data_IF_829770373103
#
_entry.id   IF_829770373103
#
_cell.length_a   1.000
_cell.length_b   1.000
_cell.length_c   1.000
_cell.angle_alpha   90.00
_cell.angle_beta   90.00
_cell.angle_gamma   90.00
#
_symmetry.space_group_name_H-M   'P 1'
#
loop_
_entity.id
_entity.type
_entity.pdbx_description
1 polymer ?
#
# COMPACT_ATOMS: atom_id res chain seq x y z
N UNK A 1 0.66 1.52 -16.39
CA UNK A 1 -0.16 0.33 -15.63
C UNK A 1 -1.07 -0.12 -16.40
N UNK A 2 -0.72 -1.45 -17.49
CA UNK A 2 -1.90 -2.13 -18.27
C UNK A 2 -2.89 -2.52 -17.67
N UNK A 3 -4.21 -2.40 -17.39
CA UNK A 3 -5.49 -3.08 -16.79
C UNK A 3 -5.56 -4.05 -17.55
N UNK A 4 -5.58 -5.27 -17.39
CA UNK A 4 -6.43 -6.52 -18.22
C UNK A 4 -7.61 -6.29 -18.07
N UNK A 5 -8.36 -6.37 -19.30
CA UNK A 5 -9.88 -6.29 -19.04
C UNK A 5 -10.00 -8.10 -19.32
N UNK A 6 -10.33 -8.79 -18.16
CA UNK A 6 -10.67 -10.11 -17.94
C UNK A 6 -11.63 -10.35 -18.76
N UNK A 7 -11.67 -11.09 -20.45
CA UNK A 7 -12.45 -11.21 -21.30
C UNK A 7 -13.60 -12.33 -20.73
N UNK A 8 -15.01 -11.88 -20.92
CA UNK A 8 -15.96 -12.67 -20.06
C UNK A 8 -16.54 -12.45 -18.59
N UNK A 9 -16.00 -11.50 -18.24
CA UNK A 9 -16.45 -11.38 -16.70
C UNK A 9 -17.14 -10.38 -16.98
N UNK A 10 -18.87 -10.45 -15.94
CA UNK A 10 -19.97 -9.67 -15.67
C UNK A 10 -19.92 -8.40 -15.03
N UNK A 11 -18.83 -7.93 -14.43
CA UNK A 11 -18.44 -6.85 -13.75
C UNK A 11 -17.73 -6.17 -14.35
N UNK A 12 -18.56 -4.78 -15.14
CA UNK A 12 -17.39 -3.65 -15.95
C UNK A 12 -16.97 -2.79 -15.44
N UNK A 13 -17.57 -2.45 -14.32
CA UNK A 13 -17.50 -0.67 -13.82
C UNK A 13 -16.24 -0.99 -12.66
N UNK A 14 -15.56 -0.60 -12.53
CA UNK A 14 -14.26 -0.23 -11.41
C UNK A 14 -14.25 0.91 -11.41
N UNK A 15 -14.36 1.44 -9.79
CA UNK A 15 -13.68 2.60 -9.10
C UNK A 15 -11.84 2.49 -9.07
N UNK A 16 -11.25 3.50 -9.97
CA UNK A 16 -9.85 3.79 -10.10
C UNK A 16 -9.11 4.89 -9.45
N UNK A 17 -8.23 5.03 -9.31
CA UNK A 17 -7.58 6.22 -8.77
C UNK A 17 -7.00 6.24 -10.14
N UNK A 18 -7.19 7.27 -10.91
CA UNK A 18 -6.41 8.03 -12.18
C UNK A 18 -4.80 9.03 -11.65
N UNK A 19 -4.27 8.44 -12.81
CA UNK A 19 -2.91 9.74 -12.23
C UNK A 19 -2.37 9.39 -10.84
N UNK A 20 -2.41 8.61 -10.24
CA UNK A 20 -2.01 8.91 -9.28
C UNK A 20 0.02 8.26 -9.10
N UNK A 21 0.87 9.73 -8.68
CA UNK A 21 1.95 9.44 -8.97
C UNK A 21 2.36 9.24 -7.36
N UNK A 22 2.95 8.32 -7.13
CA UNK A 22 3.51 7.96 -5.83
C UNK A 22 4.42 8.83 -5.09
N UNK A 23 5.44 9.40 -5.68
CA UNK A 23 6.73 10.45 -5.60
C UNK A 23 6.15 11.48 -5.14
N UNK A 24 4.87 11.76 -5.35
CA UNK A 24 4.34 13.31 -4.67
C UNK A 24 4.25 12.99 -3.68
N UNK A 25 3.98 11.65 -3.04
CA UNK A 25 3.45 11.54 -1.33
C UNK A 25 4.52 10.68 -0.78
N UNK A 26 5.02 9.92 -1.13
CA UNK A 26 5.85 9.15 -0.98
C UNK A 26 6.98 9.55 -0.78
N UNK A 27 7.78 9.24 0.46
CA UNK A 27 9.62 9.34 0.18
C UNK A 27 10.34 8.29 -0.49
N UNK A 28 10.99 8.09 -1.66
CA UNK A 28 11.95 7.48 -2.18
C UNK A 28 12.37 6.26 -1.61
N UNK A 29 12.79 6.78 0.05
CA UNK A 29 13.15 5.60 0.57
C UNK A 29 12.17 4.32 1.24
N UNK A 30 10.92 4.98 1.50
CA UNK A 30 9.58 4.00 1.57
C UNK A 30 8.60 3.64 -0.08
N UNK A 31 9.39 3.85 -0.84
CA UNK A 31 8.65 3.31 -2.20
C UNK A 31 9.22 1.83 -2.52
N UNK A 32 10.49 1.23 -2.38
CA UNK A 32 10.26 -0.10 -2.75
C UNK A 32 9.71 -1.22 -1.61
N UNK A 33 9.79 -0.40 -0.45
CA UNK A 33 8.49 -1.41 0.15
C UNK A 33 7.19 -0.99 0.86
N UNK A 34 6.61 -0.47 -0.11
CA UNK A 34 5.36 0.37 -0.34
C UNK A 34 4.87 -0.21 -1.44
N UNK A 35 3.25 -1.04 -1.12
CA UNK A 35 2.85 -0.89 -2.17
C UNK A 35 1.85 -0.17 -2.41
N UNK A 36 0.39 -0.09 -3.43
CA UNK A 36 0.53 0.94 -3.71
C UNK A 36 -0.77 1.19 -2.57
N UNK A 37 -1.49 -0.10 -2.51
CA UNK A 37 -2.32 -0.14 -1.04
C UNK A 37 -2.37 0.47 0.44
N UNK A 38 -0.86 0.37 0.13
CA UNK A 38 -0.27 0.90 1.79
C UNK A 38 -0.26 2.47 1.33
N UNK A 39 0.46 3.11 0.26
CA UNK A 39 0.46 4.38 0.11
C UNK A 39 -0.68 5.16 0.08
N UNK A 40 -1.86 4.70 -0.56
CA UNK A 40 -3.09 4.74 -0.24
C UNK A 40 -3.52 5.54 1.03
N UNK A 41 -3.06 3.83 1.93
CA UNK A 41 -3.25 4.34 3.38
C UNK A 41 -2.43 5.15 4.08
N UNK A 42 -1.56 5.23 3.74
CA UNK A 42 -0.02 6.43 4.51
C UNK A 42 -1.05 7.40 4.06
N UNK A 43 -1.56 8.24 3.03
CA UNK A 43 -1.69 9.16 2.44
C UNK A 43 -3.17 9.83 2.97
N UNK A 44 -3.90 8.49 3.18
CA UNK A 44 -5.26 8.78 3.60
C UNK A 44 -5.27 8.93 5.64
N UNK A 45 -4.16 8.32 5.88
CA UNK A 45 -3.89 8.38 7.47
C UNK A 45 -3.05 9.96 7.86
N UNK A 46 -2.75 10.57 6.51
CA UNK A 46 -1.72 11.83 7.16
C UNK A 46 -3.18 13.07 6.79
N UNK A 47 -4.25 12.78 5.78
CA UNK A 47 -4.83 13.77 5.67
C UNK A 47 -5.95 13.72 6.86
N UNK A 48 -6.82 12.57 7.27
CA UNK A 48 -7.69 12.18 8.93
C UNK A 48 -6.40 12.85 9.69
N UNK A 49 -5.34 12.66 9.99
CA UNK A 49 -4.80 13.42 10.82
C UNK A 49 -4.60 14.91 11.05
N UNK A 50 -4.63 15.22 9.98
CA UNK A 50 -4.48 16.81 9.86
C UNK A 50 -5.67 17.61 9.69
N UNK A 51 -7.06 16.68 9.17
CA UNK A 51 -8.46 17.04 9.57
C UNK A 51 -9.04 17.27 11.35
N UNK A 52 -8.10 15.88 11.82
CA UNK A 52 -8.48 16.33 13.31
C UNK A 52 -7.17 17.10 14.20
N UNK A 53 -6.77 17.80 13.83
CA UNK A 53 -5.89 18.54 14.05
C UNK A 53 -4.39 17.86 15.57
N UNK A 54 -4.38 16.65 14.88
CA UNK A 54 -3.57 15.83 15.38
C UNK A 54 -2.00 16.05 14.49
N UNK A 55 -1.34 16.35 13.76
CA UNK A 55 -0.55 16.21 12.80
C UNK A 55 1.02 16.33 13.89
N UNK A 56 0.43 17.64 14.52
CA UNK A 56 1.40 17.94 15.78
C UNK A 56 1.97 17.66 16.89
N UNK A 57 0.81 16.40 16.74
CA UNK A 57 0.54 15.28 18.03
C UNK A 57 1.63 14.15 17.86
N UNK A 58 2.54 14.34 17.17
CA UNK A 58 3.09 12.89 16.85
C UNK A 58 4.29 12.99 17.74
N UNK A 59 5.03 11.91 18.20
CA UNK A 59 4.34 10.78 18.12
C UNK A 59 3.26 10.22 19.08
N UNK A 60 2.49 9.64 18.63
CA UNK A 60 1.08 9.07 19.06
C UNK A 60 0.81 8.35 20.60
N UNK A 61 1.99 7.40 20.31
CA UNK A 61 2.60 6.67 21.20
C UNK A 61 1.67 5.28 21.77
N UNK A 62 1.58 5.07 22.92
CA UNK A 62 1.01 3.60 23.29
C UNK A 62 -0.52 3.70 23.90
N UNK A 63 -1.01 5.03 23.50
CA UNK A 63 -2.60 4.89 23.35
C UNK A 63 -2.76 5.22 21.84
N UNK A 64 -1.99 4.70 20.87
CA UNK A 64 -3.00 4.75 19.72
C UNK A 64 -2.49 3.34 19.22
N UNK A 65 -3.55 3.06 18.10
CA UNK A 65 -2.98 1.90 17.57
C UNK A 65 -3.72 2.32 16.19
N UNK A 66 -3.14 1.56 15.11
CA UNK A 66 -3.69 1.27 13.66
C UNK A 66 -4.10 0.04 13.59
N UNK A 67 -5.60 0.04 12.86
CA UNK A 67 -6.27 -1.13 12.11
C UNK A 67 -6.62 -0.62 10.95
N UNK A 68 -6.40 -1.46 10.44
CA UNK A 68 -6.69 -1.75 8.76
C UNK A 68 -6.93 -3.01 8.45
N UNK A 69 -7.98 -2.65 7.21
CA UNK A 69 -8.53 -4.35 7.02
C UNK A 69 -8.45 -4.16 5.59
N UNK A 70 -7.79 -4.91 4.85
CA UNK A 70 -8.13 -5.11 3.12
C UNK A 70 -8.55 -6.50 3.41
N UNK A 71 -9.14 -6.25 1.86
CA UNK A 71 -9.37 -8.09 0.98
C UNK A 71 -8.19 -8.43 0.33
N UNK A 72 -7.61 -8.27 -0.32
CA UNK A 72 -6.08 -8.70 -1.16
C UNK A 72 -4.87 -7.98 -0.63
N UNK A 73 -5.17 -6.58 -0.32
CA UNK A 73 -4.02 -5.69 -0.44
C UNK A 73 -3.35 -5.57 -1.62
N UNK A 74 -2.40 -6.43 -2.08
CA UNK A 74 -1.12 -6.43 -2.95
C UNK A 74 -1.36 -7.14 -4.37
N UNK A 75 -2.94 -7.60 -4.43
CA UNK A 75 -2.95 -8.70 -5.50
C UNK A 75 -2.05 -8.54 -6.83
N UNK A 76 -2.37 -7.54 -7.72
CA UNK A 76 -0.87 -6.95 -8.53
C UNK A 76 0.62 -7.24 -8.71
N UNK A 77 0.80 -6.85 -7.45
CA UNK A 77 2.28 -7.34 -7.25
C UNK A 77 2.53 -8.35 -6.63
N UNK A 78 1.64 -9.38 -6.31
CA UNK A 78 1.54 -10.80 -6.21
C UNK A 78 2.10 -11.77 -7.67
N UNK A 79 0.63 -10.88 -8.08
CA UNK A 79 0.68 -11.58 -9.82
C UNK A 79 1.81 -11.20 -10.37
N UNK A 80 2.25 -9.80 -10.45
CA UNK A 80 3.44 -9.66 -11.17
C UNK A 80 4.86 -10.11 -10.81
N UNK A 81 5.06 -10.65 -9.16
CA UNK A 81 6.15 -11.62 -8.54
C UNK A 81 6.19 -12.69 -8.91
N UNK A 82 4.73 -13.32 -9.14
CA UNK A 82 4.73 -14.77 -10.04
C UNK A 82 5.18 -15.45 -11.34
N UNK A 83 4.16 -13.84 -11.95
CA UNK A 83 5.15 -14.04 -13.52
C UNK A 83 6.39 -13.93 -13.51
N UNK A 84 7.05 -12.86 -12.75
CA UNK A 84 8.51 -12.66 -13.34
C UNK A 84 9.39 -13.97 -12.27
N UNK A 85 8.76 -14.48 -11.17
CA UNK A 85 9.83 -15.91 -10.89
C UNK A 85 9.29 -17.20 -12.07
N UNK A 86 8.23 -16.98 -11.88
CA UNK A 86 7.89 -18.62 -12.73
C UNK A 86 7.53 -18.53 -14.37
N UNK A 87 7.55 -17.00 -15.35
CA UNK A 87 7.72 -17.35 -16.48
C UNK A 87 8.92 -16.77 -16.90
N UNK A 88 9.52 -15.62 -16.08
CA UNK A 88 10.49 -14.97 -17.03
C UNK A 88 12.36 -15.50 -16.13
N UNK A 89 11.78 -16.08 -15.17
CA UNK A 89 13.20 -16.71 -14.34
C UNK A 89 13.90 -15.87 -13.81
N UNK A 90 13.66 -14.74 -13.03
CA UNK A 90 13.34 -13.67 -12.77
C UNK A 90 14.26 -13.66 -11.01
N UNK A 91 15.24 -13.79 -10.54
CA UNK A 91 15.26 -13.41 -9.11
C UNK A 91 13.87 -12.73 -8.26
N UNK A 92 13.42 -13.55 -7.44
CA UNK A 92 12.39 -12.85 -6.57
C UNK A 92 12.97 -11.60 -5.96
N UNK A 93 12.41 -10.18 -6.00
CA UNK A 93 12.86 -8.81 -5.53
C UNK A 93 12.43 -8.95 -3.62
N UNK A 94 13.50 -8.76 -2.84
CA UNK A 94 13.57 -9.11 -1.46
C UNK A 94 12.75 -8.45 -0.93
N UNK A 95 12.13 -7.49 -1.16
CA UNK A 95 10.88 -6.50 -0.76
C UNK A 95 9.64 -7.30 -0.84
N UNK A 96 9.60 -8.09 -2.03
CA UNK A 96 8.33 -8.83 -2.69
C UNK A 96 7.16 -9.33 -1.20
N UNK A 97 7.47 -10.14 -0.43
CA UNK A 97 7.31 -9.82 1.10
C UNK A 97 6.71 -8.96 1.61
N UNK A 98 7.77 -7.96 2.40
CA UNK A 98 6.82 -7.19 3.15
C UNK A 98 6.40 -6.37 2.11
N UNK A 99 6.03 -6.00 1.37
CA UNK A 99 4.92 -5.48 0.37
C UNK A 99 3.70 -6.18 -0.38
N UNK A 100 3.72 -7.49 0.07
CA UNK A 100 2.66 -8.58 -0.35
C UNK A 100 1.51 -8.81 1.44
N UNK A 101 2.13 -8.14 2.26
CA UNK A 101 1.75 -8.70 3.68
C UNK A 101 0.56 -7.97 3.53
N UNK A 102 -0.67 -8.66 4.07
CA UNK A 102 -1.43 -8.33 4.25
C UNK A 102 -1.95 -6.62 5.48
N UNK A 103 -1.05 -6.89 6.46
CA UNK A 103 -0.59 -5.99 7.42
C UNK A 103 0.37 -4.87 7.17
N UNK A 104 1.43 -4.58 6.25
CA UNK A 104 1.99 -3.91 5.56
C UNK A 104 1.42 -2.42 5.35
N UNK A 105 0.31 -2.09 5.24
CA UNK A 105 0.15 -0.80 5.30
C UNK A 105 -0.31 -0.73 7.06
N UNK A 106 -0.55 -1.42 7.96
CA UNK A 106 -0.90 -1.19 9.23
C UNK A 106 0.88 -1.21 10.07
N UNK A 107 1.44 -1.56 9.47
CA UNK A 107 2.80 -1.63 10.57
C UNK A 107 3.26 -0.92 9.81
N UNK A 108 3.63 -0.03 7.97
CA UNK A 108 4.33 1.23 7.95
C UNK A 108 3.63 2.25 8.80
N UNK A 109 2.25 2.21 8.91
CA UNK A 109 1.59 3.42 9.41
C UNK A 109 2.22 3.37 10.92
N UNK A 110 2.10 2.34 11.47
CA UNK A 110 2.51 2.18 13.06
C UNK A 110 3.59 2.77 13.46
N UNK A 111 4.73 2.48 12.75
CA UNK A 111 5.92 2.50 12.63
C UNK A 111 6.28 4.29 12.07
N UNK A 112 5.38 5.08 11.08
CA UNK A 112 5.29 6.30 10.49
C UNK A 112 4.25 7.05 11.89
N UNK A 113 4.00 6.87 12.63
CA UNK A 113 2.82 7.76 13.72
C UNK A 113 3.57 7.26 14.97
N UNK A 114 4.50 6.07 15.15
CA UNK A 114 5.18 5.90 16.53
C UNK A 114 4.37 5.59 17.12
N UNK A 115 3.58 4.26 17.13
CA UNK A 115 2.30 3.76 17.70
C UNK A 115 2.42 1.98 18.25
N UNK A 116 2.48 2.10 19.33
CA UNK A 116 2.89 0.14 20.07
C UNK A 116 1.87 -0.74 19.16
#
# INVERSE_FOLDING_TARGET
MTFIRPAGNRVKLAAQVPDFEPKQHVSAQLLPVCDRFAQFAMIAAEEALSQAGLSSRLPLGDRAAVILGTAIGSGSTLDQAHYDFYVLERRADVFTVPRVMPNAASSLLSVRLETC
#
